data_IF_765853825831
#
_entry.id   IF_765853825831
#
_cell.length_a   1.000
_cell.length_b   1.000
_cell.length_c   1.000
_cell.angle_alpha   90.00
_cell.angle_beta   90.00
_cell.angle_gamma   90.00
#
_symmetry.space_group_name_H-M   'P 1'
#
loop_
_entity.id
_entity.type
_entity.pdbx_description
1 polymer ?
#
# COMPACT_ATOMS: atom_id res chain seq x y z
N UNK A 1 21.73 -0.09 -13.51
CA UNK A 1 21.46 -0.83 -12.13
C UNK A 1 21.30 -2.25 -11.09
N UNK A 2 20.25 -3.14 -12.43
CA UNK A 2 19.19 -4.01 -12.39
C UNK A 2 20.02 -5.47 -11.06
N UNK A 3 21.45 -5.03 -11.25
CA UNK A 3 22.12 -6.72 -10.90
C UNK A 3 22.72 -5.63 -8.81
N UNK A 4 22.34 -4.60 -8.34
CA UNK A 4 22.79 -4.26 -6.78
C UNK A 4 21.16 -5.10 -6.19
N UNK A 5 21.72 -4.96 -4.90
CA UNK A 5 20.66 -5.49 -3.74
C UNK A 5 19.77 -4.94 -3.21
N UNK A 6 18.83 -5.51 -2.86
CA UNK A 6 17.99 -4.22 -2.02
C UNK A 6 18.35 -2.69 -1.40
N UNK A 7 19.14 -3.11 -0.50
CA UNK A 7 19.88 -1.95 0.32
C UNK A 7 20.65 -1.08 -0.25
N UNK A 8 21.33 -1.52 -1.64
CA UNK A 8 22.17 -0.55 -2.80
C UNK A 8 21.23 0.30 -3.23
N UNK A 9 19.57 -0.37 -3.94
CA UNK A 9 18.84 0.12 -4.53
C UNK A 9 17.99 1.46 -4.25
N UNK A 10 17.85 0.64 -2.48
CA UNK A 10 16.84 2.04 -1.78
C UNK A 10 17.74 3.10 -1.68
N UNK A 11 18.90 3.10 -1.30
CA UNK A 11 19.88 4.36 -1.75
C UNK A 11 20.17 4.97 -2.57
N UNK A 12 20.69 4.31 -3.76
CA UNK A 12 21.05 4.97 -5.26
C UNK A 12 20.16 5.39 -6.47
N UNK A 13 18.80 4.52 -6.62
CA UNK A 13 18.20 4.69 -7.44
C UNK A 13 17.36 5.74 -7.70
N UNK A 14 17.39 6.62 -8.82
CA UNK A 14 17.03 7.93 -9.13
C UNK A 14 18.02 9.11 -9.02
N UNK A 15 19.11 8.85 -8.31
CA UNK A 15 20.36 9.87 -7.83
C UNK A 15 21.36 8.98 -8.48
N UNK A 16 21.90 8.39 -9.30
CA UNK A 16 23.31 7.29 -9.72
C UNK A 16 24.07 8.68 -9.54
N UNK A 17 23.93 9.87 -10.42
CA UNK A 17 24.78 10.76 -10.64
C UNK A 17 24.41 12.37 -9.48
N UNK A 18 25.20 12.89 -9.15
CA UNK A 18 24.66 14.40 -8.61
C UNK A 18 24.04 15.36 -9.13
N UNK A 19 23.71 15.81 -8.89
CA UNK A 19 22.44 17.35 -9.36
C UNK A 19 22.94 18.12 -10.47
N UNK A 20 22.85 17.62 -11.67
CA UNK A 20 23.92 17.98 -12.71
C UNK A 20 23.97 20.11 -12.53
N UNK A 21 22.94 20.73 -12.04
CA UNK A 21 23.32 22.09 -12.02
C UNK A 21 23.66 22.94 -10.56
N UNK A 22 24.07 21.35 -9.78
CA UNK A 22 24.57 22.44 -8.23
C UNK A 22 25.54 21.00 -7.81
N UNK A 23 25.83 20.05 -8.55
CA UNK A 23 26.82 19.30 -8.00
C UNK A 23 26.18 18.29 -6.44
N UNK A 24 25.00 18.82 -5.86
CA UNK A 24 24.15 18.31 -4.75
C UNK A 24 24.35 16.70 -5.05
N UNK A 25 25.04 15.92 -3.43
CA UNK A 25 24.86 14.84 -3.24
C UNK A 25 23.15 14.40 -2.70
N UNK A 26 22.81 15.48 -2.33
CA UNK A 26 21.55 14.93 -1.78
C UNK A 26 20.48 15.51 -2.74
N UNK A 27 19.32 14.78 -2.80
CA UNK A 27 18.37 15.35 -3.79
C UNK A 27 17.91 16.51 -3.41
N UNK A 28 18.01 17.46 -4.29
CA UNK A 28 17.35 18.88 -4.21
C UNK A 28 15.84 18.83 -4.10
N UNK A 29 15.39 19.47 -3.17
CA UNK A 29 13.83 20.34 -3.04
C UNK A 29 12.99 21.02 -3.79
N UNK A 30 12.84 20.71 -5.06
CA UNK A 30 12.63 21.73 -5.95
C UNK A 30 10.93 22.04 -6.02
N UNK A 31 11.38 22.86 -5.07
CA UNK A 31 9.39 23.64 -4.82
C UNK A 31 9.50 24.68 -5.23
N UNK A 32 9.15 24.23 -6.67
CA UNK A 32 8.57 25.08 -7.90
C UNK A 32 7.05 24.49 -8.72
N UNK A 33 5.83 25.81 -8.71
CA UNK A 33 4.70 24.86 -9.70
C UNK A 33 5.14 24.85 -11.38
N UNK A 34 6.46 25.38 -11.72
CA UNK A 34 6.30 25.84 -13.46
C UNK A 34 7.93 25.65 -13.78
N UNK A 35 7.93 25.36 -14.96
CA UNK A 35 9.11 25.44 -15.38
C UNK A 35 9.22 26.22 -16.70
N UNK A 36 10.34 27.05 -17.02
CA UNK A 36 10.78 27.83 -18.26
C UNK A 36 10.96 27.14 -19.31
N UNK A 37 10.36 27.46 -20.12
CA UNK A 37 10.47 26.49 -21.76
C UNK A 37 11.76 27.43 -22.48
N UNK A 38 12.38 26.78 -23.29
CA UNK A 38 13.60 27.65 -24.28
C UNK A 38 13.53 28.49 -25.17
N UNK A 39 11.83 27.86 -25.67
CA UNK A 39 11.37 29.15 -26.57
C UNK A 39 10.28 28.03 -26.84
N UNK A 40 8.98 28.85 -28.07
CA UNK A 40 7.74 28.32 -28.37
C UNK A 40 7.68 27.26 -28.90
N UNK A 41 8.79 26.48 -29.47
CA UNK A 41 8.91 24.97 -30.02
C UNK A 41 9.25 24.22 -29.04
N UNK A 42 10.15 24.16 -28.29
CA UNK A 42 10.31 23.41 -27.13
C UNK A 42 8.76 22.92 -26.04
N UNK A 43 8.21 24.50 -26.19
CA UNK A 43 7.13 24.58 -25.29
C UNK A 43 5.91 23.57 -25.87
N UNK A 44 6.04 23.77 -27.25
CA UNK A 44 4.86 22.97 -28.33
C UNK A 44 5.37 21.51 -28.21
N UNK A 45 6.57 21.04 -28.13
CA UNK A 45 7.02 19.35 -28.45
C UNK A 45 7.02 19.14 -26.86
N UNK A 46 7.19 19.77 -25.94
CA UNK A 46 6.65 19.21 -24.37
C UNK A 46 4.87 18.88 -24.53
N UNK A 47 4.43 19.97 -24.79
CA UNK A 47 2.90 19.83 -24.69
C UNK A 47 2.27 18.38 -25.75
N UNK A 48 2.89 18.43 -26.83
CA UNK A 48 2.86 17.21 -27.92
C UNK A 48 3.46 15.62 -27.35
N UNK A 49 4.32 15.66 -26.10
CA UNK A 49 4.74 14.61 -25.94
C UNK A 49 6.13 14.25 -26.69
N UNK A 50 6.16 15.07 -27.67
CA UNK A 50 7.51 14.77 -28.36
C UNK A 50 9.11 15.04 -27.77
N UNK A 51 8.67 15.65 -26.33
CA UNK A 51 10.26 16.12 -25.57
C UNK A 51 9.67 16.12 -24.60
N UNK A 52 10.64 14.77 -23.51
CA UNK A 52 10.34 14.67 -22.20
C UNK A 52 10.83 15.64 -21.53
N UNK A 53 10.44 15.99 -20.18
CA UNK A 53 10.62 17.00 -19.27
C UNK A 53 10.10 17.38 -18.35
N UNK A 54 9.77 18.41 -17.56
CA UNK A 54 8.97 19.02 -16.46
C UNK A 54 7.95 19.92 -17.39
N UNK A 55 6.97 20.31 -17.47
CA UNK A 55 6.30 21.49 -17.73
C UNK A 55 5.73 22.07 -16.52
N UNK A 56 4.91 21.54 -15.63
CA UNK A 56 3.88 22.16 -14.36
C UNK A 56 3.94 20.51 -12.90
N UNK A 57 4.45 21.55 -12.10
CA UNK A 57 4.55 20.89 -11.17
C UNK A 57 3.28 19.89 -10.31
N UNK A 58 2.30 19.90 -11.12
CA UNK A 58 1.31 19.10 -10.50
C UNK A 58 1.65 17.43 -11.76
N UNK A 59 2.33 17.91 -12.50
CA UNK A 59 2.35 16.33 -13.44
C UNK A 59 3.61 15.99 -13.11
N UNK A 60 4.61 17.25 -12.74
CA UNK A 60 5.98 16.31 -13.01
C UNK A 60 6.89 16.97 -11.46
N UNK A 61 7.24 16.81 -11.40
CA UNK A 61 9.00 17.45 -10.25
C UNK A 61 10.26 16.48 -10.30
N UNK A 62 11.05 17.00 -10.45
CA UNK A 62 12.55 16.03 -10.33
C UNK A 62 12.57 15.91 -8.77
N UNK A 63 11.83 16.38 -7.49
CA UNK A 63 12.03 15.45 -6.48
C UNK A 63 11.35 14.28 -6.29
N UNK A 64 10.15 14.64 -6.92
CA UNK A 64 8.93 13.05 -6.68
C UNK A 64 9.46 12.26 -7.86
N UNK A 65 10.20 12.57 -9.18
CA UNK A 65 10.77 11.66 -9.87
C UNK A 65 11.62 10.66 -9.34
N UNK A 66 12.45 11.12 -8.27
CA UNK A 66 13.06 10.64 -7.43
C UNK A 66 13.05 9.40 -6.71
N UNK A 67 12.09 9.70 -6.51
CA UNK A 67 10.60 8.96 -5.33
C UNK A 67 10.28 7.84 -6.66
N UNK A 68 9.62 8.31 -7.23
CA UNK A 68 8.93 7.21 -7.77
C UNK A 68 9.93 6.40 -8.74
N UNK A 69 11.07 6.83 -9.11
CA UNK A 69 12.08 5.94 -10.22
C UNK A 69 12.51 4.29 -8.88
N UNK A 70 12.45 5.55 -7.31
CA UNK A 70 13.23 4.45 -6.25
C UNK A 70 12.31 3.51 -5.97
N UNK A 71 10.55 3.85 -5.91
CA UNK A 71 9.91 2.85 -5.79
C UNK A 71 9.85 1.64 -6.62
N UNK A 72 9.52 2.36 -7.69
CA UNK A 72 9.20 1.40 -8.90
C UNK A 72 10.50 0.57 -8.73
N UNK A 73 11.90 0.94 -8.79
CA UNK A 73 12.67 -0.23 -8.47
C UNK A 73 12.68 -0.83 -7.63
N UNK A 74 12.41 -1.11 -6.43
CA UNK A 74 12.34 -1.36 -5.15
C UNK A 74 11.87 -2.86 -5.39
N UNK A 75 9.74 -2.18 -5.88
CA UNK A 75 8.93 -2.98 -6.25
C UNK A 75 9.12 -4.18 -7.49
N UNK A 76 10.30 -3.77 -8.53
CA UNK A 76 10.40 -4.25 -9.68
C UNK A 76 9.61 -4.03 -10.90
N UNK A 77 8.91 -3.25 -10.32
CA UNK A 77 8.29 -2.58 -11.65
C UNK A 77 8.83 -1.73 -12.68
N UNK A 78 7.86 -1.33 -13.74
CA UNK A 78 8.72 -0.46 -15.02
C UNK A 78 8.14 0.79 -14.75
N UNK A 79 7.46 1.24 -13.84
CA UNK A 79 7.16 3.02 -13.69
C UNK A 79 6.51 2.57 -12.57
N UNK A 80 6.38 4.15 -12.02
CA UNK A 80 5.60 4.50 -10.67
C UNK A 80 5.04 5.84 -10.92
N UNK A 81 3.92 6.53 -9.93
CA UNK A 81 3.42 7.54 -9.80
C UNK A 81 2.94 7.96 -8.46
N UNK A 82 3.35 8.71 -8.07
CA UNK A 82 3.53 9.31 -6.39
C UNK A 82 2.46 10.42 -6.51
N UNK A 83 1.08 10.21 -5.54
CA UNK A 83 0.22 10.93 -5.09
C UNK A 83 0.14 11.35 -3.44
N UNK A 84 -0.36 12.47 -3.71
CA UNK A 84 -1.23 13.26 -2.01
C UNK A 84 -1.17 12.05 -1.05
N UNK A 85 -1.77 10.47 -1.42
CA UNK A 85 -2.55 10.08 -0.44
C UNK A 85 -2.42 8.47 -0.85
N UNK A 86 -2.25 7.31 -0.07
CA UNK A 86 -2.55 6.12 -0.35
C UNK A 86 -4.20 5.83 -0.61
N UNK A 87 -5.02 6.60 -0.05
CA UNK A 87 -6.46 6.97 -1.03
C UNK A 87 -6.18 7.26 -2.37
N UNK A 88 -5.86 8.41 -2.77
CA UNK A 88 -5.67 8.45 -3.90
C UNK A 88 -5.18 7.73 -4.90
N UNK A 89 -4.13 6.86 -4.31
CA UNK A 89 -3.36 5.83 -5.22
C UNK A 89 -4.36 4.61 -5.30
N UNK A 90 -5.21 4.70 -4.36
CA UNK A 90 -5.96 3.13 -4.62
C UNK A 90 -7.52 3.54 -5.42
N UNK A 91 -7.98 4.95 -4.62
CA UNK A 91 -8.80 5.97 -6.21
C UNK A 91 -8.45 5.89 -7.49
N UNK A 92 -7.26 6.81 -7.74
CA UNK A 92 -7.47 6.91 -9.06
C UNK A 92 -6.74 5.32 -9.92
N UNK A 93 -6.20 4.38 -9.19
CA UNK A 93 -6.20 3.11 -9.70
C UNK A 93 -7.49 2.68 -10.32
N UNK A 94 -8.38 2.49 -9.00
CA UNK A 94 -9.97 2.10 -9.43
C UNK A 94 -10.35 2.90 -10.65
N UNK A 95 -10.37 4.23 -10.42
CA UNK A 95 -11.02 4.56 -11.53
C UNK A 95 -10.47 4.46 -12.80
N UNK A 96 -9.23 4.50 -13.12
CA UNK A 96 -8.13 4.08 -14.50
C UNK A 96 -9.05 3.09 -14.60
N UNK A 97 -9.52 1.94 -14.04
CA UNK A 97 -9.29 0.78 -14.24
C UNK A 97 -10.98 0.63 -14.92
N UNK A 98 -11.71 0.99 -13.75
CA UNK A 98 -13.20 0.30 -14.07
C UNK A 98 -14.50 2.03 -14.00
N UNK A 99 -13.98 2.81 -14.40
CA UNK A 99 -14.92 3.70 -15.00
C UNK A 99 -16.09 3.48 -15.72
N UNK A 100 -17.07 4.10 -16.05
CA UNK A 100 -17.91 3.66 -16.80
C UNK A 100 -18.98 2.25 -16.72
N UNK A 101 -18.79 2.06 -15.64
CA UNK A 101 -20.17 0.84 -15.36
C UNK A 101 -19.12 -0.11 -14.93
N UNK A 102 -18.00 -0.40 -14.71
CA UNK A 102 -17.11 -0.92 -14.30
C UNK A 102 -17.13 -2.03 -12.84
N UNK A 103 -16.40 -2.81 -12.90
CA UNK A 103 -16.66 -3.73 -11.37
C UNK A 103 -15.72 -4.56 -10.87
N UNK A 104 -14.97 -4.39 -9.72
CA UNK A 104 -14.13 -4.86 -8.98
C UNK A 104 -14.23 -6.05 -8.33
N UNK A 105 -13.34 -7.44 -7.92
CA UNK A 105 -13.31 -8.29 -7.05
C UNK A 105 -12.50 -8.13 -5.91
N UNK A 106 -12.98 -7.62 -5.06
CA UNK A 106 -11.92 -7.13 -3.67
C UNK A 106 -12.24 -7.99 -2.79
N UNK A 107 -10.81 -8.91 -2.33
CA UNK A 107 -10.59 -9.20 -0.61
C UNK A 107 -11.49 -8.55 0.30
N UNK A 108 -12.03 -8.85 1.62
CA UNK A 108 -12.67 -8.72 2.74
C UNK A 108 -12.76 -8.14 3.28
N UNK A 109 -11.34 -8.35 3.62
CA UNK A 109 -10.76 -7.96 4.69
C UNK A 109 -9.47 -7.16 4.38
N UNK A 110 -9.79 -5.83 4.05
CA UNK A 110 -9.06 -4.57 3.67
C UNK A 110 -9.03 -3.41 4.82
N UNK A 111 -7.90 -2.67 4.49
CA UNK A 111 -8.05 -1.46 5.38
C UNK A 111 -9.36 -1.23 5.15
N UNK A 112 -10.40 0.23 6.41
CA UNK A 112 -12.01 0.11 6.54
C UNK A 112 -11.90 1.19 5.80
N UNK A 113 -10.92 2.19 5.30
CA UNK A 113 -10.90 3.42 4.41
C UNK A 113 -11.16 2.76 2.74
N UNK A 114 -10.71 1.69 2.56
CA UNK A 114 -10.57 1.05 1.12
C UNK A 114 -12.09 0.79 1.14
N UNK A 115 -11.90 -0.11 2.16
CA UNK A 115 -13.78 -1.20 2.03
C UNK A 115 -14.77 0.11 1.87
N UNK A 116 -14.73 1.07 2.95
CA UNK A 116 -15.73 2.05 2.10
C UNK A 116 -15.88 2.78 1.16
N UNK A 117 -14.60 3.19 0.82
CA UNK A 117 -14.55 3.64 -0.94
C UNK A 117 -14.65 2.78 -2.02
N UNK A 118 -14.96 1.55 -1.75
CA UNK A 118 -15.40 0.80 -2.95
C UNK A 118 -17.04 0.37 -2.35
N UNK A 119 -17.00 0.26 -1.08
CA UNK A 119 -18.87 -0.08 -0.59
C UNK A 119 -19.60 1.00 -1.44
N UNK A 120 -19.16 2.09 -0.70
CA UNK A 120 -19.92 3.23 -0.96
C UNK A 120 -19.31 4.73 -1.42
N UNK A 121 -18.45 4.78 -1.55
CA UNK A 121 -18.14 5.82 -2.87
C UNK A 121 -18.44 5.86 -4.01
N UNK A 122 -17.67 4.61 -4.70
CA UNK A 122 -17.31 4.82 -5.96
C UNK A 122 -19.10 3.92 -6.15
N UNK A 123 -20.17 3.47 -5.71
CA UNK A 123 -21.14 3.07 -6.31
C UNK A 123 -22.05 4.17 -7.00
N UNK A 124 -21.56 5.59 -6.23
CA UNK A 124 -22.28 6.84 -6.52
C UNK A 124 -21.51 7.33 -8.29
N UNK A 125 -20.38 6.96 -8.60
CA UNK A 125 -19.71 6.79 -9.67
C UNK A 125 -19.72 6.01 -10.99
N UNK A 126 -20.32 4.92 -10.22
CA UNK A 126 -20.88 3.52 -11.24
C UNK A 126 -20.02 2.94 -11.62
N UNK A 127 -19.59 2.67 -10.20
CA UNK A 127 -18.07 1.70 -9.83
C UNK A 127 -18.68 1.01 -8.73
N UNK A 128 -19.13 -0.51 -8.95
CA UNK A 128 -19.42 -1.79 -8.36
C UNK A 128 -18.41 -2.64 -7.74
N UNK A 129 -18.75 -3.06 -6.85
CA UNK A 129 -17.35 -3.90 -6.00
C UNK A 129 -18.13 -5.28 -5.32
N UNK A 130 -17.87 -6.73 -5.91
CA UNK A 130 -17.96 -7.54 -4.98
C UNK A 130 -16.99 -8.15 -3.59
N UNK A 131 -17.17 -8.27 -2.95
CA UNK A 131 -16.24 -8.58 -1.68
C UNK A 131 -16.44 -10.11 -1.29
N UNK A 132 -15.15 -10.61 -1.60
CA UNK A 132 -15.04 -11.82 -1.35
C UNK A 132 -14.08 -12.80 -0.31
N UNK A 133 -14.18 -13.83 0.24
CA UNK A 133 -12.99 -14.43 1.05
C UNK A 133 -11.93 -14.85 -0.02
N UNK A 134 -10.82 -14.06 0.31
CA UNK A 134 -9.56 -14.66 -0.56
C UNK A 134 -8.74 -15.85 -0.45
N UNK A 135 -9.38 -16.38 0.61
CA UNK A 135 -9.03 -17.94 1.04
C UNK A 135 -10.12 -18.61 0.14
N UNK A 136 -10.69 -18.24 -0.78
CA UNK A 136 -11.93 -19.44 -1.33
C UNK A 136 -11.85 -18.71 -2.57
N UNK A 137 -10.69 -19.53 -3.58
CA UNK A 137 -10.27 -19.41 -5.07
C UNK A 137 -11.54 -19.25 -5.37
N UNK A 138 -12.63 -20.23 -5.15
CA UNK A 138 -14.22 -20.84 -6.21
C UNK A 138 -15.16 -19.34 -6.03
N UNK A 139 -14.95 -18.90 -5.21
CA UNK A 139 -15.54 -17.62 -4.57
C UNK A 139 -15.28 -16.46 -5.55
N UNK A 140 -14.07 -16.37 -5.30
CA UNK A 140 -13.12 -15.30 -6.35
C UNK A 140 -13.42 -15.33 -7.20
N UNK A 141 -13.17 -16.56 -8.02
CA UNK A 141 -13.68 -16.77 -9.68
C UNK A 141 -14.80 -16.73 -9.91
N UNK A 142 -16.03 -17.04 -8.96
CA UNK A 142 -17.12 -16.99 -9.15
C UNK A 142 -17.88 -15.49 -9.38
N UNK A 143 -17.29 -14.89 -8.52
CA UNK A 143 -17.35 -13.06 -7.91
C UNK A 143 -17.02 -12.11 -9.43
N UNK A 144 -16.20 -12.70 -10.29
CA UNK A 144 -15.94 -12.28 -11.94
C UNK A 144 -17.33 -12.13 -12.74
N UNK A 145 -17.49 -11.12 -13.63
CA UNK A 145 -18.70 -10.54 -14.00
C UNK A 145 -18.02 -10.12 -15.34
N UNK A 146 -18.90 -9.92 -16.33
CA UNK A 146 -18.51 -9.43 -17.99
C UNK A 146 -17.82 -7.74 -17.73
N UNK A 147 -18.40 -7.38 -16.81
CA UNK A 147 -17.95 -5.52 -16.23
C UNK A 147 -16.88 -5.70 -15.41
N UNK A 148 -16.17 -6.81 -14.85
CA UNK A 148 -15.32 -6.69 -14.25
C UNK A 148 -14.00 -6.02 -14.53
N UNK A 149 -12.92 -5.23 -14.28
CA UNK A 149 -11.83 -4.91 -14.53
C UNK A 149 -10.32 -4.97 -13.68
N UNK A 150 -10.77 -5.48 -12.63
CA UNK A 150 -9.81 -5.89 -11.65
C UNK A 150 -9.90 -7.30 -10.46
N UNK A 151 -8.86 -7.46 -9.88
CA UNK A 151 -9.18 -8.19 -8.57
C UNK A 151 -8.56 -7.18 -7.56
N UNK A 152 -8.83 -6.80 -6.43
CA UNK A 152 -7.88 -6.18 -5.75
C UNK A 152 -7.84 -6.63 -4.24
N UNK A 153 -6.58 -6.65 -3.91
CA UNK A 153 -6.37 -7.79 -2.33
C UNK A 153 -5.46 -6.96 -1.84
N UNK A 154 -5.75 -6.95 -0.59
CA UNK A 154 -4.09 -6.70 0.51
C UNK A 154 -2.63 -7.49 0.94
N UNK A 155 -1.61 -7.53 1.08
CA UNK A 155 -0.46 -8.84 0.94
C UNK A 155 -0.89 -9.48 2.40
N UNK A 156 -0.79 -8.39 3.32
CA UNK A 156 -1.69 -8.53 4.76
C UNK A 156 -2.76 -7.45 5.02
N UNK A 157 -3.80 -8.35 4.98
CA UNK A 157 -5.14 -7.61 5.58
C UNK A 157 -4.82 -6.87 6.63
N UNK A 158 -6.20 -6.04 6.82
CA UNK A 158 -6.21 -5.32 8.20
C UNK A 158 -7.62 -5.44 9.22
N UNK A 159 -7.86 -5.88 10.18
CA UNK A 159 -6.47 -5.57 11.07
C UNK A 159 -5.79 -6.93 11.97
N UNK A 160 -6.26 -7.92 10.72
CA UNK A 160 -5.47 -9.34 10.99
C UNK A 160 -4.54 -10.04 10.68
N UNK A 161 -3.66 -9.52 9.83
CA UNK A 161 -2.81 -9.66 8.82
C UNK A 161 -3.04 -11.07 7.92
N UNK A 162 -4.41 -11.52 8.00
CA UNK A 162 -4.59 -12.53 6.76
C UNK A 162 -3.93 -12.19 5.32
N UNK A 163 -3.82 -13.55 5.01
CA UNK A 163 -2.65 -13.89 3.53
C UNK A 163 -3.52 -14.42 2.46
N UNK A 164 -4.09 -13.52 1.84
CA UNK A 164 -4.31 -14.15 0.63
C UNK A 164 -3.40 -15.38 -0.56
N UNK A 165 -3.59 -16.19 -1.08
CA UNK A 165 -2.66 -16.89 -2.37
C UNK A 165 -2.61 -16.17 -3.26
N UNK A 166 -1.83 -15.27 -3.17
CA UNK A 166 -1.35 -14.16 -4.20
C UNK A 166 -1.19 -15.11 -5.80
N UNK A 167 -0.32 -15.95 -5.94
CA UNK A 167 -0.09 -16.74 -7.29
C UNK A 167 -0.85 -17.18 -7.69
N UNK A 168 -2.22 -17.75 -6.74
CA UNK A 168 -3.01 -18.45 -7.37
C UNK A 168 -4.37 -17.51 -7.79
N UNK A 169 -4.40 -16.52 -7.03
CA UNK A 169 -5.27 -15.07 -7.39
C UNK A 169 -4.84 -14.52 -8.82
N UNK A 170 -3.86 -14.24 -8.78
CA UNK A 170 -3.27 -13.95 -9.72
C UNK A 170 -3.17 -14.94 -11.41
N UNK A 171 -2.90 -16.27 -11.45
CA UNK A 171 -3.46 -17.07 -12.51
C UNK A 171 -4.89 -17.21 -12.54
N UNK A 172 -5.70 -16.90 -11.82
CA UNK A 172 -7.34 -17.01 -11.74
C UNK A 172 -7.60 -15.05 -12.99
N UNK A 173 -7.33 -14.15 -12.06
CA UNK A 173 -7.29 -12.59 -12.71
C UNK A 173 -6.49 -12.61 -14.45
N UNK A 174 -5.23 -13.63 -15.12
CA UNK A 174 -5.14 -13.59 -15.93
C UNK A 174 -5.78 -14.33 -16.81
N UNK A 175 -6.30 -15.41 -16.14
CA UNK A 175 -7.18 -16.06 -16.95
C UNK A 175 -8.36 -15.71 -17.86
N UNK A 176 -8.77 -14.54 -16.97
CA UNK A 176 -9.77 -13.95 -17.28
C UNK A 176 -9.54 -12.32 -17.85
N UNK A 177 -8.77 -12.13 -18.29
CA UNK A 177 -7.88 -11.07 -18.94
C UNK A 177 -8.15 -9.72 -17.94
N UNK A 178 -7.40 -9.89 -16.25
CA UNK A 178 -7.97 -8.71 -15.44
C UNK A 178 -6.59 -8.58 -15.28
N UNK A 179 -6.34 -7.38 -14.41
CA UNK A 179 -5.09 -7.15 -13.92
C UNK A 179 -5.33 -7.55 -12.34
N UNK A 180 -4.21 -7.66 -11.57
CA UNK A 180 -4.00 -8.25 -10.25
C UNK A 180 -3.40 -6.30 -9.77
N UNK A 181 -4.74 -6.31 -8.62
CA UNK A 181 -4.07 -4.60 -8.13
C UNK A 181 -3.57 -5.20 -6.39
N UNK A 182 -2.72 -5.29 -6.64
CA UNK A 182 -2.31 -5.30 -4.59
C UNK A 182 -1.93 -4.45 -3.98
N UNK A 183 -2.12 -4.06 -2.93
CA UNK A 183 -1.94 -2.98 -1.67
C UNK A 183 -0.95 -3.59 -0.70
N UNK A 184 0.16 -3.12 -1.34
CA UNK A 184 1.77 -3.62 -0.35
C UNK A 184 1.86 -3.08 0.90
N UNK A 185 1.15 -1.96 1.25
CA UNK A 185 1.33 -1.20 2.09
C UNK A 185 1.92 -2.13 3.96
N UNK A 186 1.77 -2.97 3.85
CA UNK A 186 1.63 -3.82 5.03
C UNK A 186 3.10 -4.59 4.76
N UNK A 187 3.06 -5.08 3.42
CA UNK A 187 4.12 -6.05 2.74
C UNK A 187 5.53 -5.17 2.70
N UNK A 188 5.65 -4.12 2.28
CA UNK A 188 6.31 -3.03 1.40
C UNK A 188 7.41 -3.75 0.52
N UNK A 189 8.10 -3.35 -0.01
CA UNK A 189 8.48 -4.23 -1.61
C UNK A 189 10.19 -4.88 -0.50
N UNK A 190 10.45 -4.34 0.69
CA UNK A 190 11.35 -5.12 1.27
C UNK A 190 10.61 -6.84 1.43
N UNK A 191 9.79 -6.86 2.04
CA UNK A 191 9.15 -8.18 2.67
C UNK A 191 8.84 -9.05 1.69
N UNK A 192 7.98 -8.13 1.19
CA UNK A 192 7.61 -8.77 -0.37
C UNK A 192 7.25 -8.03 -1.71
N UNK A 193 7.53 -8.70 -2.75
CA UNK A 193 7.40 -7.74 -4.10
C UNK A 193 6.01 -8.55 -4.92
N UNK A 194 5.06 -8.24 -5.03
CA UNK A 194 3.91 -8.92 -5.42
C UNK A 194 3.94 -8.52 -6.79
N UNK A 195 4.74 -8.30 -7.57
CA UNK A 195 5.09 -7.98 -8.82
C UNK A 195 5.83 -9.33 -9.05
N UNK A 196 6.20 -10.20 -8.77
CA UNK A 196 7.27 -11.59 -8.34
C UNK A 196 6.13 -12.33 -8.21
N UNK A 197 5.19 -12.57 -7.79
CA UNK A 197 4.00 -13.29 -7.18
C UNK A 197 2.66 -12.72 -8.64
N UNK A 198 3.12 -11.97 -10.05
CA UNK A 198 1.55 -12.02 -10.54
C UNK A 198 0.93 -11.10 -10.85
N UNK A 199 1.58 -9.79 -9.80
CA UNK A 199 0.84 -8.26 -9.45
C UNK A 199 1.13 -7.92 -10.59
N UNK A 200 -0.07 -7.14 -11.56
CA UNK A 200 0.40 -6.40 -12.34
C UNK A 200 0.24 -4.70 -12.24
N UNK A 201 -0.26 -4.45 -10.88
CA UNK A 201 -0.26 -3.23 -10.27
C UNK A 201 -0.04 -3.45 -8.77
N UNK A 202 1.06 -2.42 -8.04
CA UNK A 202 0.80 -2.62 -6.91
C UNK A 202 0.86 -1.13 -6.65
N UNK A 203 -0.06 -0.65 -4.82
CA UNK A 203 0.13 0.88 -4.85
C UNK A 203 0.29 0.34 -2.99
N UNK A 204 0.63 1.66 -2.51
CA UNK A 204 0.86 2.12 -1.57
C UNK A 204 0.53 3.35 -0.50
N UNK A 205 -0.17 3.33 0.69
CA UNK A 205 0.05 4.23 1.20
C UNK A 205 1.83 4.53 1.67
N UNK A 206 2.29 5.28 1.11
CA UNK A 206 3.54 5.61 1.56
C UNK A 206 3.57 6.17 2.77
N UNK A 207 2.74 6.76 3.31
CA UNK A 207 2.40 7.71 4.92
C UNK A 207 2.88 6.52 5.91
N UNK A 208 2.68 5.11 5.62
CA UNK A 208 3.32 4.31 6.54
C UNK A 208 4.79 3.55 6.42
N UNK A 209 4.49 2.30 6.23
CA UNK A 209 6.51 1.70 6.20
C UNK A 209 7.11 2.41 5.08
N UNK A 210 6.68 2.98 4.43
CA UNK A 210 7.89 3.30 3.17
C UNK A 210 8.66 4.82 3.90
N UNK A 211 7.60 5.78 4.57
CA UNK A 211 7.79 7.26 5.28
C UNK A 211 8.46 6.57 6.29
N UNK A 212 7.67 6.00 7.52
CA UNK A 212 8.19 5.51 8.76
C UNK A 212 7.78 6.24 9.92
N UNK A 213 7.94 7.24 9.46
CA UNK A 213 7.85 8.44 10.78
C UNK A 213 6.64 9.13 11.00
N UNK A 214 5.33 8.60 10.78
CA UNK A 214 4.28 9.34 11.08
C UNK A 214 4.35 11.14 10.62
N UNK A 215 5.52 11.35 9.91
CA UNK A 215 5.53 13.08 9.60
C UNK A 215 5.26 13.80 8.37
N UNK A 216 4.35 12.71 7.17
CA UNK A 216 3.76 13.02 5.95
C UNK A 216 2.67 12.09 5.69
N UNK A 217 1.79 12.55 4.38
CA UNK A 217 0.99 11.78 3.71
C UNK A 217 1.69 11.61 2.17
N UNK A 218 1.40 10.38 1.75
CA UNK A 218 1.85 10.24 0.52
C UNK A 218 1.32 8.85 -0.07
N UNK A 219 1.06 8.72 -1.13
CA UNK A 219 0.69 7.40 -1.95
C UNK A 219 1.72 7.02 -3.19
N UNK A 220 1.69 5.97 -3.47
CA UNK A 220 2.06 5.30 -4.62
C UNK A 220 1.96 4.53 -5.54
N UNK A 221 1.52 4.69 -6.98
CA UNK A 221 1.16 3.21 -7.50
C UNK A 221 2.50 2.85 -8.34
N UNK A 222 2.63 1.64 -8.64
CA UNK A 222 3.56 1.16 -9.64
C UNK A 222 3.00 0.21 -10.29
N UNK A 223 3.40 0.43 -11.13
CA UNK A 223 2.75 -0.38 -13.08
C UNK A 223 4.44 -2.25 -12.74
N UNK A 224 3.59 -2.89 -13.02
CA UNK A 224 4.75 -4.01 -13.50
C UNK A 224 5.31 -3.92 -14.64
N UNK A 225 4.44 -3.86 -15.58
CA UNK A 225 5.01 -3.25 -17.11
C UNK A 225 4.70 -4.31 -17.95
N UNK A 226 3.96 -5.09 -17.37
CA UNK A 226 4.16 -7.02 -17.83
C UNK A 226 2.69 -7.45 -18.39
N UNK A 227 1.45 -6.75 -17.83
CA UNK A 227 -0.46 -6.51 -18.26
C UNK A 227 -0.17 -6.03 -19.76
N UNK A 228 -0.78 -6.71 -20.62
CA UNK A 228 -1.88 -6.62 -22.11
C UNK A 228 -2.84 -6.06 -22.03
N UNK A 229 -2.55 -4.79 -21.50
CA UNK A 229 -3.57 -3.55 -21.84
C UNK A 229 -4.62 -3.88 -23.37
N UNK A 230 -3.69 -4.26 -24.04
CA UNK A 230 -4.44 -4.58 -25.67
C UNK A 230 -5.12 -5.36 -26.06
N UNK A 231 -4.67 -6.30 -25.65
CA UNK A 231 -4.87 -8.25 -25.90
C UNK A 231 -5.93 -8.40 -24.94
N UNK A 232 -6.30 -7.44 -23.71
CA UNK A 232 -7.34 -8.01 -22.65
C UNK A 232 -8.51 -7.49 -23.52
N UNK A 233 -8.46 -6.34 -24.68
CA UNK A 233 -10.05 -5.32 -24.90
C UNK A 233 -10.82 -4.90 -23.90
N UNK A 234 -10.54 -5.00 -22.58
CA UNK A 234 -11.17 -4.03 -21.54
C UNK A 234 -10.95 -2.94 -21.46
N UNK A 235 -9.46 -2.36 -21.60
CA UNK A 235 -9.28 -0.73 -21.12
C UNK A 235 -8.87 -0.07 -21.97
N UNK A 236 -10.16 0.37 -22.94
CA UNK A 236 -9.98 1.32 -24.20
C UNK A 236 -9.54 2.63 -23.53
N UNK A 237 -9.63 3.77 -22.78
CA UNK A 237 -8.72 4.58 -22.23
C UNK A 237 -7.14 4.42 -22.23
N UNK A 238 -6.94 3.42 -22.02
CA UNK A 238 -5.33 3.11 -22.09
C UNK A 238 -5.01 2.95 -23.28
N UNK A 239 -5.44 1.83 -23.93
CA UNK A 239 -5.09 1.23 -25.15
C UNK A 239 -5.49 1.13 -26.33
N UNK A 240 -6.33 2.32 -26.35
CA UNK A 240 -7.35 3.39 -27.55
C UNK A 240 -6.56 4.37 -27.80
N UNK A 241 -6.89 5.29 -29.11
CA UNK A 241 -6.78 6.60 -29.42
C UNK A 241 -7.28 7.22 -28.35
N UNK A 242 -6.89 8.31 -27.30
CA UNK A 242 -7.60 9.21 -26.56
C UNK A 242 -7.46 10.82 -26.81
N UNK A 243 -8.66 11.23 -27.46
CA UNK A 243 -9.75 12.08 -27.97
C UNK A 243 -8.71 13.17 -27.30
N UNK A 244 -7.95 13.41 -25.99
CA UNK A 244 -7.80 14.95 -24.96
C UNK A 244 -6.43 14.56 -25.24
N UNK A 245 -5.69 13.62 -26.41
CA UNK A 245 -4.04 14.07 -26.50
C UNK A 245 -3.96 13.41 -28.37
N UNK A 246 -4.83 14.45 -29.24
CA UNK A 246 -4.96 14.26 -30.40
C UNK A 246 -4.94 13.12 -30.94
N UNK A 247 -6.01 11.84 -30.19
CA UNK A 247 -5.62 10.29 -31.15
C UNK A 247 -4.56 9.49 -30.29
N UNK A 248 -3.60 10.02 -29.66
CA UNK A 248 -2.74 8.83 -29.08
C UNK A 248 -2.60 8.05 -28.20
N UNK A 249 -2.48 6.84 -28.81
CA UNK A 249 -2.76 5.64 -27.48
C UNK A 249 -1.64 5.52 -26.47
N UNK A 250 -1.75 5.79 -25.30
CA UNK A 250 -0.68 5.52 -24.44
C UNK A 250 -0.37 4.43 -23.98
N UNK A 251 -0.89 3.10 -24.39
CA UNK A 251 -0.08 1.66 -24.22
C UNK A 251 1.32 1.67 -25.91
N UNK A 252 0.29 2.21 -27.07
CA UNK A 252 1.23 2.25 -27.60
C UNK A 252 2.44 3.67 -27.79
N UNK A 253 2.08 4.66 -27.19
CA UNK A 253 3.24 5.22 -26.68
C UNK A 253 4.69 5.52 -25.61
N UNK A 254 3.76 4.69 -24.92
CA UNK A 254 4.88 4.49 -23.49
C UNK A 254 5.12 3.02 -23.57
N UNK A 255 4.17 2.12 -23.47
CA UNK A 255 4.26 0.86 -23.43
C UNK A 255 4.29 0.38 -21.50
N UNK A 256 5.39 0.10 -21.54
CA UNK A 256 5.31 -0.80 -20.30
C UNK A 256 5.02 0.08 -19.31
N UNK A 257 4.92 1.32 -19.16
CA UNK A 257 4.31 2.71 -18.07
C UNK A 257 2.80 3.26 -18.77
N UNK A 258 2.14 2.84 -19.20
CA UNK A 258 1.02 2.81 -19.66
C UNK A 258 -0.17 3.44 -18.82
N UNK A 259 -0.46 2.36 -17.64
CA UNK A 259 -1.20 2.80 -16.90
C UNK A 259 -0.62 4.20 -16.15
N UNK A 260 0.31 4.14 -15.32
CA UNK A 260 0.96 5.34 -14.54
C UNK A 260 0.98 6.36 -15.14
N UNK A 261 0.87 6.17 -16.89
CA UNK A 261 0.99 7.29 -17.80
C UNK A 261 -0.02 7.97 -18.02
N UNK A 262 -1.32 7.10 -18.05
CA UNK A 262 -2.64 7.34 -18.30
C UNK A 262 -3.06 8.56 -16.89
N UNK A 263 -3.02 7.66 -15.95
CA UNK A 263 -3.29 8.46 -14.48
C UNK A 263 -2.19 9.65 -14.59
N UNK A 264 -1.36 9.94 -14.43
CA UNK A 264 -0.49 11.14 -14.50
C UNK A 264 -1.49 12.18 -15.87
N UNK A 265 -1.77 11.81 -16.69
CA UNK A 265 -1.88 12.83 -17.93
C UNK A 265 -3.30 13.17 -17.84
N UNK A 266 -3.99 12.34 -17.01
CA UNK A 266 -5.44 12.76 -17.30
C UNK A 266 -6.07 13.03 -15.67
N UNK A 267 -5.83 11.46 -14.77
CA UNK A 267 -6.65 11.91 -13.04
C UNK A 267 -5.72 12.72 -12.82
N UNK A 268 -4.44 12.75 -12.52
CA UNK A 268 -3.90 13.08 -11.17
C UNK A 268 -3.74 14.88 -12.54
N UNK A 269 -3.65 15.65 -13.46
CA UNK A 269 -3.98 16.43 -14.42
C UNK A 269 -5.03 17.36 -14.03
N UNK A 270 -5.90 16.66 -14.11
CA UNK A 270 -7.72 16.68 -13.83
C UNK A 270 -8.04 17.18 -12.47
N UNK A 271 -7.68 15.98 -11.77
CA UNK A 271 -8.30 16.42 -10.61
C UNK A 271 -7.44 16.36 -8.94
N UNK A 272 -6.00 16.52 -9.56
CA UNK A 272 -4.98 17.04 -8.84
C UNK A 272 -4.40 16.56 -7.45
N UNK A 273 -4.59 15.23 -7.40
CA UNK A 273 -3.96 15.10 -6.33
C UNK A 273 -2.75 14.69 -6.01
N UNK A 274 -2.03 15.66 -6.07
CA UNK A 274 -0.24 15.87 -6.24
C UNK A 274 0.55 16.14 -4.65
N UNK A 275 1.43 14.90 -5.00
CA UNK A 275 2.36 15.06 -3.76
C UNK A 275 3.07 16.47 -4.02
N UNK A 276 3.23 17.30 -3.01
CA UNK A 276 4.47 18.01 -2.40
C UNK A 276 5.69 17.41 -2.91
N UNK A 277 6.69 18.49 -3.24
CA UNK A 277 8.05 17.88 -3.59
C UNK A 277 9.09 17.88 -2.16
N UNK A 278 8.31 18.60 -1.14
CA UNK A 278 8.55 18.38 0.09
C UNK A 278 8.31 17.30 0.99
N UNK A 279 7.01 16.65 0.60
CA UNK A 279 6.62 15.31 0.66
C UNK A 279 7.44 14.21 0.04
N UNK A 280 7.49 14.28 -0.46
CA UNK A 280 8.49 13.31 -1.72
C UNK A 280 9.30 12.96 -0.82
N UNK A 281 10.57 14.10 -0.87
CA UNK A 281 11.59 14.41 0.02
C UNK A 281 11.62 13.74 1.32
N UNK A 282 10.64 13.81 1.87
CA UNK A 282 10.61 13.23 3.44
C UNK A 282 10.59 11.43 3.55
N UNK A 283 9.61 11.34 2.05
CA UNK A 283 9.27 9.45 2.30
C UNK A 283 10.77 9.09 1.82
N UNK A 284 10.81 9.58 0.82
CA UNK A 284 13.04 9.37 0.33
C UNK A 284 13.59 9.13 1.73
N UNK A 285 13.59 10.17 2.26
CA UNK A 285 14.39 9.60 3.80
C UNK A 285 14.21 8.33 4.40
N UNK A 286 12.40 8.09 4.25
CA UNK A 286 12.06 6.99 4.86
C UNK A 286 12.55 5.69 4.22
N UNK A 287 12.50 6.04 3.09
CA UNK A 287 13.06 4.36 2.29
C UNK A 287 14.58 4.26 2.09
N UNK A 288 15.12 5.56 2.58
CA UNK A 288 16.38 5.06 2.59
C UNK A 288 16.64 4.07 3.65
N UNK A 289 16.28 3.84 4.33
CA UNK A 289 16.18 2.89 6.04
C UNK A 289 15.33 2.37 5.93
N UNK A 290 14.51 1.79 4.99
CA UNK A 290 13.13 0.94 5.02
C UNK A 290 13.51 -0.41 5.47
N UNK A 291 14.75 -0.88 4.73
CA UNK A 291 14.98 -2.24 5.26
C UNK A 291 15.52 -2.25 6.66
N UNK A 292 16.40 -1.59 7.36
CA UNK A 292 17.29 -1.37 8.82
C UNK A 292 15.36 -1.20 9.36
N UNK A 293 14.64 -0.77 9.33
CA UNK A 293 13.70 -0.55 9.87
C UNK A 293 12.35 -1.83 10.31
N UNK A 294 12.42 -2.23 8.64
CA UNK A 294 11.77 -3.57 8.72
C UNK A 294 12.30 -5.39 9.01
N UNK A 295 13.22 -5.02 9.33
CA UNK A 295 14.43 -5.74 9.90
C UNK A 295 14.16 -5.89 11.82
N UNK A 296 13.70 -4.90 12.17
CA UNK A 296 13.78 -4.19 13.71
C UNK A 296 12.41 -4.50 14.38
N UNK A 297 11.63 -3.83 13.52
CA UNK A 297 9.90 -4.67 13.61
C UNK A 297 9.85 -6.09 13.39
N UNK A 298 10.03 -6.65 12.32
CA UNK A 298 10.23 -8.43 12.31
C UNK A 298 10.44 -8.63 13.60
N UNK A 299 11.68 -8.53 13.99
CA UNK A 299 12.66 -8.81 15.21
C UNK A 299 11.55 -8.63 16.45
N UNK A 300 11.35 -7.66 16.52
CA UNK A 300 10.63 -7.41 17.51
C UNK A 300 9.17 -8.07 17.75
N UNK A 301 8.77 -7.98 16.81
CA UNK A 301 7.37 -8.68 16.72
C UNK A 301 7.45 -10.11 17.18
N UNK A 302 8.40 -10.62 16.64
CA UNK A 302 8.26 -12.08 17.12
C UNK A 302 8.71 -12.04 18.88
N UNK A 303 9.45 -11.53 19.43
CA UNK A 303 9.58 -11.52 20.45
C UNK A 303 8.03 -11.05 21.10
N UNK A 304 7.42 -9.92 20.71
CA UNK A 304 6.29 -9.39 21.03
C UNK A 304 5.17 -10.59 20.77
N UNK A 305 5.34 -11.79 20.24
CA UNK A 305 3.81 -12.74 19.59
C UNK A 305 4.23 -13.79 20.69
N UNK A 306 5.71 -14.18 20.77
CA UNK A 306 6.14 -14.91 21.78
C UNK A 306 6.02 -14.49 23.29
N UNK A 307 5.82 -13.58 24.09
CA UNK A 307 5.41 -13.49 24.86
C UNK A 307 4.24 -13.22 25.20
N UNK A 308 3.36 -12.79 24.28
CA UNK A 308 1.42 -12.85 24.08
C UNK A 308 1.08 -14.13 24.26
N UNK A 309 1.85 -15.39 23.67
CA UNK A 309 0.92 -16.12 23.66
C UNK A 309 1.29 -17.34 24.57
N UNK A 310 2.27 -16.78 25.58
CA UNK A 310 2.46 -17.61 27.00
C UNK A 310 2.27 -16.78 27.75
N UNK A 311 1.10 -15.68 27.56
CA UNK A 311 0.89 -14.61 28.92
C UNK A 311 -0.57 -15.39 28.74
N UNK A 312 -0.82 -15.59 30.80
CA UNK A 312 -2.25 -15.98 31.30
C UNK A 312 -3.11 -15.23 30.64
N UNK A 313 -2.96 -13.71 30.79
CA UNK A 313 -4.31 -13.05 30.14
C UNK A 313 -4.84 -12.61 28.66
N UNK A 314 -3.95 -13.46 28.28
CA UNK A 314 -4.19 -13.68 26.55
C UNK A 314 -4.93 -14.56 26.49
N UNK A 315 -6.13 -14.74 25.71
CA UNK A 315 -6.98 -15.89 25.20
C UNK A 315 -6.56 -16.34 24.01
N UNK A 316 -6.18 -15.37 23.17
CA UNK A 316 -5.80 -15.56 21.52
C UNK A 316 -4.84 -14.67 20.72
N UNK A 317 -3.64 -15.12 20.04
CA UNK A 317 -2.70 -14.18 19.36
C UNK A 317 -2.84 -14.68 18.19
N UNK A 318 -3.22 -13.28 17.05
CA UNK A 318 -3.78 -13.89 15.50
C UNK A 318 -2.43 -12.98 14.87
N UNK A 319 -1.53 -13.75 14.38
CA UNK A 319 -0.32 -13.74 13.83
C UNK A 319 0.07 -14.95 12.76
N UNK A 320 0.56 -14.63 11.61
CA UNK A 320 -0.10 -15.32 10.57
C UNK A 320 1.36 -16.37 10.68
N UNK A 321 2.55 -16.27 12.03
CA UNK A 321 3.80 -16.91 12.54
C UNK A 321 3.66 -18.04 13.03
N UNK A 322 2.77 -17.76 13.65
CA UNK A 322 2.11 -19.38 14.29
C UNK A 322 1.78 -20.54 13.78
N UNK A 323 2.65 -21.36 14.44
CA UNK A 323 2.00 -22.79 13.48
C UNK A 323 0.62 -23.43 13.59
N UNK A 324 -0.18 -23.23 13.92
CA UNK A 324 -1.70 -22.98 14.14
C UNK A 324 -2.30 -21.98 13.43
N UNK A 325 -2.04 -21.11 13.00
CA UNK A 325 -2.68 -20.12 11.76
C UNK A 325 -3.21 -20.48 11.08
N UNK A 326 -4.08 -20.28 10.39
CA UNK A 326 -4.67 -20.97 9.03
C UNK A 326 -3.81 -20.47 7.85
N UNK A 327 -2.84 -19.07 8.12
CA UNK A 327 -2.20 -18.69 6.75
C UNK A 327 -0.82 -19.01 7.25
N UNK A 328 -0.65 -20.02 8.10
CA UNK A 328 1.16 -20.08 8.58
C UNK A 328 1.91 -20.52 7.56
N UNK A 329 1.40 -21.58 6.30
CA UNK A 329 1.82 -21.98 4.99
C UNK A 329 2.42 -20.67 4.06
N UNK A 330 1.37 -20.12 3.67
CA UNK A 330 1.25 -18.37 3.24
C UNK A 330 2.16 -17.59 3.65
N UNK A 331 2.94 -17.16 5.27
CA UNK A 331 3.51 -16.83 5.73
C UNK A 331 5.23 -17.05 5.54
N UNK A 332 4.85 -18.46 5.12
CA UNK A 332 6.38 -19.33 4.86
C UNK A 332 6.89 -18.80 3.84
N UNK A 333 5.94 -19.00 2.81
CA UNK A 333 6.06 -18.64 1.44
C UNK A 333 6.49 -17.21 1.20
N UNK A 334 5.70 -15.87 1.63
CA UNK A 334 5.89 -15.00 1.07
C UNK A 334 6.55 -13.99 1.99
N UNK A 335 6.88 -14.20 3.33
CA UNK A 335 7.56 -13.74 4.26
C UNK A 335 8.60 -14.08 5.10
N UNK A 336 9.48 -14.99 4.19
CA UNK A 336 10.75 -15.69 4.86
C UNK A 336 11.38 -15.11 5.93
N UNK A 337 11.59 -14.09 5.68
CA UNK A 337 12.48 -12.73 6.20
C UNK A 337 11.41 -12.24 7.44
N UNK A 338 10.03 -12.55 7.98
CA UNK A 338 9.34 -11.80 9.02
C UNK A 338 8.65 -11.07 8.16
N UNK A 339 7.56 -10.25 9.19
CA UNK A 339 6.38 -9.32 8.79
C UNK A 339 5.34 -9.41 9.61
N UNK A 340 4.32 -8.43 9.67
CA UNK A 340 3.42 -9.00 10.05
C UNK A 340 3.04 -8.18 11.44
N UNK A 341 4.46 -6.94 11.55
CA UNK A 341 4.37 -6.17 12.99
C UNK A 341 3.27 -5.51 13.13
N UNK A 342 1.98 -5.54 12.25
CA UNK A 342 0.16 -5.27 12.60
C UNK A 342 -0.43 -6.36 12.85
N UNK A 343 -0.66 -6.94 13.79
CA UNK A 343 -1.62 -7.59 14.29
C UNK A 343 -2.40 -6.99 15.39
N UNK A 344 -3.50 -8.89 15.71
CA UNK A 344 -4.03 -8.95 17.11
C UNK A 344 -4.19 -9.58 18.03
N UNK A 345 -4.48 -9.72 19.28
CA UNK A 345 -4.71 -10.64 19.94
C UNK A 345 -5.81 -10.10 20.96
N UNK A 346 -6.33 -11.26 21.50
CA UNK A 346 -7.45 -10.93 22.62
C UNK A 346 -7.20 -11.24 24.13
N UNK A 347 -7.92 -10.09 25.00
CA UNK A 347 -7.11 -9.81 26.49
C UNK A 347 -9.01 -11.17 26.72
N UNK A 348 -8.37 -11.54 28.03
CA UNK A 348 -9.32 -12.20 28.66
C UNK A 348 -9.90 -10.94 29.42
N UNK A 349 -11.76 -10.76 29.81
CA UNK A 349 -12.39 -9.94 30.34
C UNK A 349 -12.58 -8.40 29.76
N UNK A 350 -12.71 -9.31 28.14
CA UNK A 350 -13.54 -8.27 27.68
C UNK A 350 -13.40 -6.74 27.07
N UNK A 351 -14.02 -6.20 26.95
CA UNK A 351 -13.96 -4.94 26.47
C UNK A 351 -13.62 -3.59 27.51
N UNK A 352 -13.81 -4.06 29.20
CA UNK A 352 -13.14 -3.23 29.80
C UNK A 352 -11.82 -3.21 30.26
N UNK A 353 -11.54 -4.87 30.11
CA UNK A 353 -10.30 -5.03 30.17
C UNK A 353 -8.63 -4.78 29.26
N UNK A 354 -10.09 -4.72 27.78
CA UNK A 354 -8.96 -4.62 26.91
C UNK A 354 -8.79 -2.59 26.94
N UNK A 355 -9.68 -1.69 27.58
CA UNK A 355 -9.64 -0.19 27.56
C UNK A 355 -8.67 -0.45 28.65
N UNK A 356 -8.71 -0.96 29.50
CA UNK A 356 -7.53 -1.00 30.77
C UNK A 356 -6.77 -1.12 30.47
N UNK A 357 -6.02 -2.22 29.50
CA UNK A 357 -4.88 -2.43 29.12
C UNK A 357 -4.66 -1.07 28.61
N UNK A 358 -5.19 -0.84 27.29
CA UNK A 358 -4.44 0.34 26.37
C UNK A 358 -4.15 1.79 27.17
N UNK A 359 -5.49 1.97 27.88
CA UNK A 359 -5.01 3.36 28.33
C UNK A 359 -3.71 3.25 30.27
N UNK A 360 -3.50 2.04 30.34
CA UNK A 360 -2.36 2.07 31.28
C UNK A 360 -0.76 2.04 30.35
N UNK A 361 -0.58 1.94 28.93
CA UNK A 361 0.91 1.39 28.10
C UNK A 361 0.95 2.97 27.90
N UNK A 362 2.23 3.38 28.35
CA UNK A 362 3.27 4.48 28.19
C UNK A 362 3.83 4.49 27.15
N UNK A 363 4.53 3.49 26.14
CA UNK A 363 5.23 3.81 24.80
C UNK A 363 4.31 3.26 24.09
N UNK A 364 3.36 2.41 24.00
CA UNK A 364 2.62 2.81 22.91
C UNK A 364 1.56 3.87 22.99
N UNK A 365 1.33 4.47 21.77
CA UNK A 365 0.43 5.68 21.76
C UNK A 365 -0.82 4.94 21.20
N UNK A 366 -1.85 5.46 21.55
CA UNK A 366 -3.37 5.03 21.50
C UNK A 366 -3.64 6.04 20.42
N UNK A 367 -3.95 5.92 19.10
CA UNK A 367 -4.80 6.47 18.20
C UNK A 367 -4.83 5.61 16.48
N UNK A 368 -5.42 6.34 15.76
CA UNK A 368 -5.89 5.89 14.15
C UNK A 368 -4.65 5.55 13.32
N UNK A 369 -3.25 4.79 13.52
CA UNK A 369 -2.35 4.92 12.58
C UNK A 369 -1.03 3.65 12.92
N UNK A 370 -0.96 2.95 12.05
CA UNK A 370 -0.01 1.67 12.25
C UNK A 370 1.38 2.09 11.21
N UNK A 371 2.34 0.67 11.04
CA UNK A 371 3.82 1.09 10.31
C UNK A 371 4.52 2.56 10.91
N UNK A 372 4.55 2.23 12.04
CA UNK A 372 5.57 4.00 12.83
C UNK A 372 6.35 2.96 13.06
N UNK A 373 7.41 3.98 13.55
CA UNK A 373 8.81 3.89 14.25
C UNK A 373 8.56 3.42 15.66
N UNK A 374 7.07 4.31 16.35
CA UNK A 374 6.83 3.85 16.96
C UNK A 374 5.96 3.05 17.71
N UNK A 375 5.72 2.60 18.67
CA UNK A 375 4.88 1.13 18.81
C UNK A 375 3.34 2.18 19.09
N UNK A 376 2.57 1.42 18.58
CA UNK A 376 1.04 2.17 18.14
C UNK A 376 0.20 0.37 18.69
N UNK A 377 -1.20 1.20 19.80
CA UNK A 377 -2.14 -0.03 20.24
C UNK A 377 -3.65 0.84 19.45
N UNK A 378 -4.88 0.04 19.24
CA UNK A 378 -5.90 0.76 19.38
C UNK A 378 -7.21 -0.60 19.47
N UNK A 379 -8.26 -0.08 20.14
CA UNK A 379 -8.95 -1.27 20.19
C UNK A 379 -9.85 -0.71 18.69
N UNK A 380 -9.89 -2.07 17.76
CA UNK A 380 -10.64 -1.91 16.79
C UNK A 380 -12.32 -1.85 16.71
N UNK A 381 -12.82 -2.67 17.75
CA UNK A 381 -14.32 -2.48 17.75
C UNK A 381 -14.95 -1.31 18.22
N UNK A 382 -14.10 -0.28 19.04
CA UNK A 382 -14.94 0.92 19.52
C UNK A 382 -14.26 2.10 18.68
N UNK A 383 -13.56 1.93 17.69
CA UNK A 383 -12.61 2.99 16.55
C UNK A 383 -13.02 3.06 15.08
N UNK A 384 -11.95 2.16 15.11
CA UNK A 384 -11.83 2.10 13.15
C UNK A 384 -12.84 1.36 12.89
N UNK A 385 -13.44 0.43 13.65
CA UNK A 385 -14.76 -0.22 13.12
C UNK A 385 -15.96 -0.20 13.74
N UNK A 386 -15.84 1.27 14.71
CA UNK A 386 -17.19 1.36 15.15
C UNK A 386 -18.66 1.07 14.79
N UNK A 387 -18.67 1.62 13.51
CA UNK A 387 -19.81 1.22 13.00
C UNK A 387 -20.43 -0.25 12.25
N UNK A 388 -19.87 -0.98 13.10
CA UNK A 388 -19.88 -2.28 12.18
C UNK A 388 -20.62 -2.91 13.45
N UNK A 389 -21.74 -3.98 13.66
CA UNK A 389 -22.34 -4.62 14.89
C UNK A 389 -21.45 -5.93 15.21
N UNK A 390 -21.86 -6.44 16.08
CA UNK A 390 -21.29 -7.56 16.62
C UNK A 390 -21.35 -8.78 15.97
N UNK A 391 -22.00 -9.15 15.05
CA UNK A 391 -21.89 -9.93 13.62
C UNK A 391 -21.38 -9.57 12.67
N UNK A 392 -21.18 -8.22 12.20
CA UNK A 392 -20.84 -8.01 11.36
C UNK A 392 -18.54 -7.75 11.59
N UNK A 393 -18.60 -7.36 12.99
CA UNK A 393 -17.28 -8.04 13.76
C UNK A 393 -16.64 -9.16 13.73
N UNK A 394 -17.33 -10.26 13.91
CA UNK A 394 -17.16 -11.34 14.35
C UNK A 394 -16.46 -11.84 12.71
N UNK A 395 -17.66 -11.66 11.10
CA UNK A 395 -17.15 -12.02 10.35
C UNK A 395 -15.53 -11.39 9.95
N UNK A 396 -15.27 -10.70 10.46
CA UNK A 396 -14.08 -10.03 10.16
C UNK A 396 -13.35 -10.19 11.05
N UNK A 397 -13.45 -11.22 12.25
CA UNK A 397 -12.14 -11.98 13.22
C UNK A 397 -11.83 -10.72 14.50
N UNK A 398 -13.28 -10.07 14.32
CA UNK A 398 -13.10 -8.94 15.18
C UNK A 398 -14.07 -9.11 16.76
N UNK A 399 -13.58 -9.30 17.57
CA UNK A 399 -14.37 -9.12 19.10
C UNK A 399 -14.39 -7.56 20.18
N UNK A 400 -14.70 -7.94 21.09
CA UNK A 400 -15.10 -6.69 22.10
C UNK A 400 -13.77 -7.00 22.85
N UNK A 401 -12.94 -7.86 23.06
CA UNK A 401 -11.76 -8.36 23.64
C UNK A 401 -10.72 -7.88 22.71
N UNK A 402 -10.60 -7.72 21.33
CA UNK A 402 -9.64 -7.42 20.44
C UNK A 402 -8.64 -6.42 20.31
N UNK A 403 -7.85 -6.34 20.45
CA UNK A 403 -6.29 -5.13 20.83
C UNK A 403 -5.54 -5.85 19.41
N UNK A 404 -5.27 -4.20 18.32
CA UNK A 404 -4.62 -4.53 17.59
C UNK A 404 -3.17 -3.60 17.65
N UNK A 405 -2.30 -4.06 17.83
CA UNK A 405 -0.63 -3.36 17.97
C UNK A 405 -0.08 -3.54 16.55
N UNK A 406 0.44 -2.38 16.63
CA UNK A 406 1.73 -1.64 15.61
C UNK A 406 2.91 -1.87 16.25
N UNK A 407 4.32 -2.81 16.06
CA UNK A 407 4.97 -2.67 17.01
C UNK A 407 6.20 -1.88 16.52
N UNK A 408 6.85 -1.26 16.92
CA UNK A 408 7.90 -0.24 16.59
C UNK A 408 9.17 -0.74 16.93
N UNK A 409 10.11 -0.08 16.73
CA UNK A 409 11.76 -0.26 16.81
C UNK A 409 12.35 0.03 18.31
N UNK A 410 11.51 0.48 19.06
CA UNK A 410 11.86 0.48 20.20
C UNK A 410 12.71 -0.83 21.05
N UNK A 411 13.68 -0.30 21.91
CA UNK A 411 14.11 -1.19 22.66
C UNK A 411 13.23 -2.67 22.85
N UNK A 412 13.41 -3.90 23.03
CA UNK A 412 12.48 -5.27 22.54
C UNK A 412 12.02 -4.88 24.35
N UNK A 413 12.60 -4.64 25.34
CA UNK A 413 12.73 -5.32 26.69
C UNK A 413 11.65 -3.95 27.42
N UNK A 414 12.24 -2.96 26.94
CA UNK A 414 10.89 -1.83 27.10
C UNK A 414 9.63 -2.06 26.54
N UNK A 415 9.75 -2.39 25.27
CA UNK A 415 8.06 -2.94 24.74
C UNK A 415 7.13 -3.75 25.24
N UNK A 416 7.80 -5.04 25.65
CA UNK A 416 7.32 -5.80 26.92
C UNK A 416 7.11 -5.63 28.12
N UNK A 417 8.00 -4.65 28.98
CA UNK A 417 7.77 -4.21 29.94
C UNK A 417 6.53 -3.14 30.40
N UNK A 418 5.84 -2.48 29.34
CA UNK A 418 5.18 -1.64 28.98
C UNK A 418 3.90 -2.51 28.91
N UNK A 419 3.57 -3.63 28.16
CA UNK A 419 2.71 -4.40 28.08
C UNK A 419 1.89 -5.30 29.15
N UNK A 420 3.62 -5.88 29.71
CA UNK A 420 3.14 -6.33 31.38
C UNK A 420 2.89 -5.43 32.07
N UNK A 421 2.96 -3.88 32.18
CA UNK A 421 2.23 -3.13 32.85
C UNK A 421 0.68 -2.48 32.51
N UNK A 422 0.36 -3.15 31.24
CA UNK A 422 -0.88 -3.01 30.89
C UNK A 422 -1.68 -4.04 31.17
N UNK A 423 -1.20 -5.42 31.18
CA UNK A 423 -1.74 -6.61 31.69
C UNK A 423 -2.18 -6.95 33.24
N UNK A 424 -1.17 -5.70 33.70
CA UNK A 424 -1.10 -5.53 35.42
C UNK A 424 -2.18 -4.54 35.76
N UNK A 425 -2.35 -3.85 35.25
CA UNK A 425 -3.77 -2.57 35.12
C UNK A 425 -5.28 -3.32 35.14
N UNK A 426 -5.13 -4.04 33.62
CA UNK A 426 -6.36 -4.74 33.31
C UNK A 426 -6.86 -6.13 34.17
N UNK A 427 -5.71 -6.33 35.05
CA UNK A 427 -6.60 -7.49 36.50
C UNK A 427 -6.53 -6.34 37.48
N UNK A 428 -6.94 -5.36 37.57
CA UNK A 428 -7.41 -4.48 38.73
C UNK A 428 -8.81 -3.59 38.38
#
# INVERSE_FOLDING_TARGET
>A
MSNYKFETLQLHVGQETADPATDSRAVPIYQTTSYVFHNSQHAADRFGLADAGNIYGRLTNSTQDVFEKRVAALEGGSAALALASGAAAISYTIEALAANGGHIVSQKTIYGGSYNLLAHTLPQYGISTTFVDAHNLKEVEGAIQENTRAIYLETLGNPNSDIPDIDAIAEIAHKHGLPLVIDNTFGTPYLIRPIEHGADIVVHSATKFLGGHGTTLGGIIVESGKFNWKASGKYPNIASPNPSYHGVSFYDAVGPAAFVTYIRAILLRDTGATISPFNAFLLLQGVETLSLRLDRHAENTKRVVEFLSKHPQVQKVNHPSLPDHPDHALYQKYFPNGGASIFTFEIKGGKEAAWKFIDNLKIFSLLANVADVKSLVIHPASTTHSQLNDEELADQGITQSTIRLSIGTEHIDDIIADLEAGFKAAKE
#
